data_IF_373816607616
#
_entry.id   IF_373816607616
#
_cell.length_a   1.000
_cell.length_b   1.000
_cell.length_c   1.000
_cell.angle_alpha   90.00
_cell.angle_beta   90.00
_cell.angle_gamma   90.00
#
_symmetry.space_group_name_H-M   'P 1'
#
loop_
_entity.id
_entity.type
_entity.pdbx_description
1 polymer ?
#
# COMPACT_ATOMS: atom_id res chain seq x y z
N UNK A 1 -1.42 27.22 24.37
CA UNK A 1 -0.50 25.94 23.61
C UNK A 1 -1.15 24.88 24.94
N UNK A 2 -2.18 23.90 24.82
CA UNK A 2 -1.69 23.03 25.74
C UNK A 2 -0.87 22.37 25.33
N UNK A 3 0.49 21.36 25.85
CA UNK A 3 1.40 20.28 25.79
C UNK A 3 1.35 19.46 26.82
N UNK A 4 0.98 18.50 25.80
CA UNK A 4 0.95 16.99 26.49
C UNK A 4 2.11 16.26 26.32
N UNK A 5 3.13 16.33 27.74
CA UNK A 5 4.32 15.31 27.98
C UNK A 5 4.17 13.78 27.57
N UNK A 6 4.31 13.31 27.73
CA UNK A 6 4.35 11.59 27.50
C UNK A 6 5.86 11.04 27.52
N UNK A 7 6.17 10.09 27.73
CA UNK A 7 7.58 9.23 27.13
C UNK A 7 7.10 8.77 26.05
N UNK A 8 8.88 8.32 25.92
CA UNK A 8 8.86 7.42 24.39
C UNK A 8 7.97 6.47 24.29
N UNK A 9 8.31 5.39 25.32
CA UNK A 9 7.88 4.02 25.38
C UNK A 9 5.87 4.26 25.57
N UNK A 10 5.75 5.21 26.16
CA UNK A 10 4.14 5.21 26.39
C UNK A 10 3.81 5.71 24.94
N UNK A 11 4.35 7.07 24.51
CA UNK A 11 3.72 7.32 23.03
C UNK A 11 3.68 5.78 22.70
N UNK A 12 4.43 5.22 21.70
CA UNK A 12 4.73 4.31 20.82
C UNK A 12 3.41 3.16 21.90
N UNK A 13 3.64 2.88 22.43
CA UNK A 13 2.27 1.91 23.35
C UNK A 13 0.79 2.40 22.76
N UNK A 14 0.81 3.91 23.04
CA UNK A 14 -0.07 4.67 22.80
C UNK A 14 -0.71 4.76 20.86
N UNK A 15 0.31 4.89 20.69
CA UNK A 15 0.30 4.68 18.65
C UNK A 15 0.15 3.29 18.04
N UNK A 16 0.34 2.41 18.63
CA UNK A 16 0.09 0.98 18.57
C UNK A 16 -1.61 0.83 19.05
N UNK A 17 -1.78 0.77 20.23
CA UNK A 17 -3.49 0.62 20.55
C UNK A 17 -4.43 1.86 19.83
N UNK A 18 -3.71 2.92 19.08
CA UNK A 18 -4.93 3.61 18.60
C UNK A 18 -4.66 3.24 16.82
N UNK A 19 -3.50 2.59 16.26
CA UNK A 19 -3.31 1.61 14.83
C UNK A 19 -4.16 0.41 14.80
N UNK A 20 -4.04 -0.08 15.83
CA UNK A 20 -5.18 -1.23 16.78
C UNK A 20 -6.55 -0.95 16.19
N UNK A 21 -6.86 -0.02 17.28
CA UNK A 21 -8.19 0.29 17.51
C UNK A 21 -8.76 0.92 15.77
N UNK A 22 -8.02 2.00 15.38
CA UNK A 22 -8.81 2.32 13.87
C UNK A 22 -8.66 0.89 12.88
N UNK A 23 -7.89 -0.09 12.95
CA UNK A 23 -7.84 -1.05 11.79
C UNK A 23 -9.13 -2.14 12.10
N UNK A 24 -9.52 -2.15 13.19
CA UNK A 24 -10.65 -2.80 13.84
C UNK A 24 -12.26 -2.33 13.54
N UNK A 25 -12.14 -0.79 13.88
CA UNK A 25 -13.46 0.34 13.67
C UNK A 25 -13.24 0.46 11.80
N UNK A 26 -12.49 0.28 11.31
CA UNK A 26 -12.25 0.56 9.80
C UNK A 26 -13.41 -0.48 8.89
N UNK A 27 -13.20 -1.66 9.27
CA UNK A 27 -13.00 -3.09 9.08
C UNK A 27 -12.13 -3.29 7.85
N UNK A 28 -11.38 -2.40 7.37
CA UNK A 28 -10.53 -1.89 5.93
C UNK A 28 -8.79 -3.05 6.27
N UNK A 29 -9.11 -4.20 6.25
CA UNK A 29 -8.10 -4.90 6.29
C UNK A 29 -8.18 -4.50 4.49
N UNK A 30 -7.82 -3.74 3.95
CA UNK A 30 -7.97 -3.40 2.14
C UNK A 30 -6.67 -4.94 2.18
N UNK A 31 -7.60 -5.98 1.40
CA UNK A 31 -6.80 -7.00 1.27
C UNK A 31 -5.40 -6.40 0.43
N UNK A 32 -4.30 -6.75 0.80
CA UNK A 32 -3.36 -6.01 0.69
C UNK A 32 -2.48 -6.70 -0.80
N UNK A 33 -2.86 -8.08 -0.92
CA UNK A 33 -2.67 -8.48 -2.04
C UNK A 33 -3.75 -8.31 -3.06
N UNK A 34 -3.35 -7.67 -4.43
CA UNK A 34 -4.08 -7.79 -5.62
C UNK A 34 -4.00 -8.84 -6.63
N UNK A 35 -4.72 -9.58 -7.36
CA UNK A 35 -4.44 -10.12 -8.57
C UNK A 35 -4.12 -8.84 -9.63
N UNK A 36 -3.70 -9.82 -10.90
CA UNK A 36 -3.58 -8.70 -11.88
C UNK A 36 -4.08 -7.87 -12.89
N UNK A 37 -5.25 -8.42 -13.19
CA UNK A 37 -7.03 -7.56 -13.37
C UNK A 37 -6.64 -6.27 -12.27
N UNK A 38 -7.33 -6.27 -11.26
CA UNK A 38 -7.35 -5.66 -10.42
C UNK A 38 -5.99 -4.39 -10.24
N UNK A 39 -4.67 -4.86 -10.57
CA UNK A 39 -3.80 -3.77 -10.69
C UNK A 39 -3.68 -3.74 -11.52
N UNK A 40 -4.42 -4.35 -12.69
CA UNK A 40 -4.68 -2.96 -14.43
C UNK A 40 -5.39 -2.28 -14.00
N UNK A 41 -6.76 -1.95 -12.98
CA UNK A 41 -7.79 -1.72 -13.17
C UNK A 41 -7.22 0.19 -12.24
N UNK A 42 -6.77 -0.58 -11.17
CA UNK A 42 -5.57 0.55 -10.39
C UNK A 42 -5.03 1.49 -10.75
N UNK A 43 -3.88 0.79 -11.74
CA UNK A 43 -3.08 1.83 -12.52
C UNK A 43 -3.61 1.99 -13.94
N UNK A 44 -5.16 1.93 -14.23
CA UNK A 44 -5.52 1.88 -15.40
C UNK A 44 -4.41 1.76 -16.44
N UNK A 45 -3.71 0.55 -16.59
CA UNK A 45 -2.82 -0.10 -17.73
C UNK A 45 -2.82 -1.41 -17.97
N UNK A 46 -2.26 -1.67 -19.65
CA UNK A 46 -1.72 -2.76 -19.78
C UNK A 46 -1.30 -3.99 -19.19
N UNK A 47 -1.64 -5.26 -19.71
CA UNK A 47 -0.67 -6.89 -19.36
C UNK A 47 0.60 -5.97 -19.79
N UNK A 48 0.89 -5.61 -20.54
CA UNK A 48 2.44 -5.49 -21.12
C UNK A 48 3.28 -4.27 -20.54
N UNK A 49 2.72 -3.17 -20.15
CA UNK A 49 3.18 -2.09 -18.98
C UNK A 49 3.33 -3.01 -17.63
N UNK A 50 2.10 -3.76 -16.98
CA UNK A 50 2.25 -4.25 -15.91
C UNK A 50 3.77 -5.87 -15.78
N UNK A 51 3.67 -6.15 -16.73
CA UNK A 51 4.80 -6.94 -16.48
C UNK A 51 6.38 -6.20 -16.71
N UNK A 52 6.40 -4.97 -17.04
CA UNK A 52 6.95 -3.89 -17.77
C UNK A 52 7.51 -3.29 -15.98
N UNK A 53 6.95 -2.90 -14.84
CA UNK A 53 6.69 -2.68 -14.15
C UNK A 53 7.15 -3.76 -12.69
N UNK A 54 6.65 -4.51 -13.22
CA UNK A 54 6.98 -6.10 -12.60
C UNK A 54 8.62 -6.32 -12.46
N UNK A 55 9.18 -6.33 -13.77
CA UNK A 55 10.15 -6.47 -14.03
C UNK A 55 11.17 -5.78 -13.92
N UNK A 56 10.72 -4.56 -13.96
CA UNK A 56 12.08 -2.90 -13.34
C UNK A 56 11.91 -2.87 -11.93
N UNK A 57 11.34 -3.89 -11.27
CA UNK A 57 11.27 -3.32 -9.29
C UNK A 57 10.35 -2.40 -8.99
N UNK A 58 9.58 -1.76 -10.15
CA UNK A 58 9.30 -0.04 -10.28
C UNK A 58 7.52 -0.96 -9.02
N UNK A 59 7.21 -1.82 -9.01
CA UNK A 59 6.16 -2.43 -7.98
C UNK A 59 6.58 -3.50 -6.93
N UNK A 60 6.02 -3.71 -6.05
CA UNK A 60 6.29 -4.42 -5.31
C UNK A 60 4.84 -6.07 -5.59
N UNK A 61 5.77 -7.24 -5.34
CA UNK A 61 4.41 -8.31 -5.82
C UNK A 61 4.71 -9.12 -5.21
N UNK A 62 4.36 -10.73 -5.24
CA UNK A 62 4.31 -11.63 -4.38
C UNK A 62 4.05 -13.14 -5.72
N UNK A 63 5.01 -13.81 -5.80
CA UNK A 63 4.72 -15.07 -6.47
C UNK A 63 4.99 -16.38 -5.70
N UNK A 64 3.61 -16.77 -4.83
CA UNK A 64 3.60 -17.94 -4.28
C UNK A 64 3.37 -19.26 -5.10
N UNK A 65 3.27 -19.38 -6.30
CA UNK A 65 3.09 -20.16 -7.20
C UNK A 65 3.82 -20.03 -8.51
N UNK A 66 4.04 -20.77 -9.60
CA UNK A 66 4.27 -20.31 -10.82
C UNK A 66 3.25 -20.06 -11.67
N UNK A 67 1.77 -20.27 -11.42
CA UNK A 67 0.70 -19.67 -11.91
C UNK A 67 0.55 -18.17 -11.29
N UNK A 68 0.77 -18.07 -10.02
CA UNK A 68 -0.20 -17.07 -9.28
C UNK A 68 0.66 -15.56 -8.76
N UNK A 69 0.47 -14.55 -9.31
CA UNK A 69 1.11 -13.43 -8.73
C UNK A 69 0.70 -12.48 -8.47
N UNK A 70 0.49 -12.19 -7.44
CA UNK A 70 -0.64 -10.94 -6.91
C UNK A 70 0.67 -9.65 -6.36
N UNK A 71 0.35 -8.24 -6.62
CA UNK A 71 0.57 -7.52 -6.26
C UNK A 71 0.15 -6.43 -4.93
N UNK A 72 1.35 -5.90 -4.05
CA UNK A 72 0.89 -5.30 -3.38
C UNK A 72 0.18 -3.79 -3.96
N UNK A 73 -1.02 -3.78 -3.39
CA UNK A 73 -2.32 -2.79 -3.13
C UNK A 73 -1.43 -1.30 -3.16
N UNK A 74 -0.87 -0.93 -1.91
CA UNK A 74 0.05 -0.06 -1.36
C UNK A 74 1.08 0.45 -2.75
N UNK A 75 2.01 -0.73 -2.75
CA UNK A 75 2.91 -0.45 -4.22
C UNK A 75 2.49 0.41 -5.40
N UNK A 76 1.03 -0.14 -5.71
CA UNK A 76 0.55 0.34 -7.05
C UNK A 76 0.36 1.95 -6.78
N UNK A 77 -0.05 2.54 -5.57
CA UNK A 77 -0.61 3.80 -5.11
C UNK A 77 0.94 4.27 -5.14
N UNK A 78 1.75 4.00 -4.39
CA UNK A 78 2.85 4.35 -3.94
C UNK A 78 3.75 4.72 -5.44
N UNK A 79 3.10 3.90 -6.58
CA UNK A 79 3.92 3.85 -8.22
C UNK A 79 3.20 5.42 -8.51
N UNK A 80 1.84 5.40 -8.60
CA UNK A 80 1.16 6.69 -8.91
C UNK A 80 1.54 8.15 -8.42
N UNK A 81 1.56 7.42 -6.41
CA UNK A 81 1.93 9.13 -6.39
C UNK A 81 3.42 9.42 -6.89
N UNK A 82 4.42 9.08 -6.69
CA UNK A 82 5.56 8.88 -7.41
C UNK A 82 5.79 9.63 -8.88
N UNK A 83 4.53 9.63 -9.24
CA UNK A 83 4.71 9.86 -10.94
C UNK A 83 3.34 10.98 -11.26
N UNK A 84 2.52 11.43 -9.71
CA UNK A 84 1.80 12.30 -9.73
C UNK A 84 3.08 13.81 -10.48
N UNK A 85 1.93 14.98 -10.87
CA UNK A 85 2.43 15.82 -10.88
C UNK A 85 1.95 17.05 -9.95
N UNK A 86 2.10 17.72 -9.19
CA UNK A 86 2.00 18.60 -8.26
C UNK A 86 1.43 20.26 -9.27
N UNK A 87 -0.12 20.32 -8.79
CA UNK A 87 -0.82 21.17 -8.70
C UNK A 87 -0.42 22.82 -8.16
N UNK A 88 -0.39 23.53 -9.63
CA UNK A 88 -0.02 25.02 -9.71
C UNK A 88 -0.97 25.86 -9.19
#
# INVERSE_FOLDING_TARGET
>A
MEVICIESEALMHLVREVTQRIKEDTGQTLEPWVDGEEAMKILNIGKTTLQNLRNSGSIRYSQPSRKVILYERNSLYEYLESHAKEKF
#
